data_IF_158738333439
#
_entry.id   IF_158738333439
#
_cell.length_a   1.000
_cell.length_b   1.000
_cell.length_c   1.000
_cell.angle_alpha   90.00
_cell.angle_beta   90.00
_cell.angle_gamma   90.00
#
_symmetry.space_group_name_H-M   'P 1'
#
loop_
_entity.id
_entity.type
_entity.pdbx_description
1 polymer ?
#
# COMPACT_ATOMS: atom_id res chain seq x y z
N UNK A 1 -5.59 28.96 -15.16
CA UNK A 1 -6.21 28.98 -14.11
C UNK A 1 -5.01 28.78 -13.07
N UNK A 2 -4.73 28.91 -11.86
CA UNK A 2 -3.86 28.38 -11.44
C UNK A 2 -4.91 27.72 -10.06
N UNK A 3 -4.16 26.21 -9.72
CA UNK A 3 -4.99 25.21 -8.66
C UNK A 3 -3.72 25.75 -7.14
N UNK A 4 -4.82 25.77 -6.28
CA UNK A 4 -4.04 25.73 -5.14
C UNK A 4 -3.08 24.85 -4.92
N UNK A 5 -3.64 23.29 -5.43
CA UNK A 5 -2.87 21.93 -5.39
C UNK A 5 -2.97 21.04 -6.92
N UNK A 6 -1.60 20.32 -7.32
CA UNK A 6 -1.83 19.36 -8.08
C UNK A 6 -1.28 18.37 -7.43
N UNK A 7 -1.74 17.58 -7.36
CA UNK A 7 -1.46 15.95 -7.11
C UNK A 7 -1.25 15.07 -8.46
N UNK A 8 -0.63 14.29 -8.50
CA UNK A 8 0.46 13.38 -9.43
C UNK A 8 0.42 12.07 -8.70
N UNK A 9 -0.23 11.39 -9.67
CA UNK A 9 -1.12 10.04 -9.60
C UNK A 9 -2.41 9.70 -9.17
N UNK A 10 -3.32 8.92 -9.65
CA UNK A 10 -4.70 8.89 -9.12
C UNK A 10 -4.60 7.29 -8.80
N UNK A 11 -3.91 6.86 -8.65
CA UNK A 11 -4.28 6.09 -7.27
C UNK A 11 -4.66 6.28 -6.39
N UNK A 12 -4.75 5.13 -4.97
CA UNK A 12 -4.78 4.72 -3.52
C UNK A 12 -4.53 6.42 -3.23
N UNK A 13 -3.72 6.34 -3.29
CA UNK A 13 -2.58 7.70 -2.46
C UNK A 13 -3.32 9.09 -2.81
N UNK A 14 -2.97 9.14 -4.42
CA UNK A 14 -3.47 10.55 -5.04
C UNK A 14 -4.71 10.88 -4.83
N UNK A 15 -6.29 9.51 -5.13
CA UNK A 15 -7.37 9.56 -4.88
C UNK A 15 -8.07 10.29 -3.45
N UNK A 16 -7.08 9.52 -2.42
CA UNK A 16 -7.78 9.72 -0.90
C UNK A 16 -7.19 11.09 -0.67
N UNK A 17 -6.03 11.22 -1.35
CA UNK A 17 -5.27 12.97 -0.49
C UNK A 17 -6.29 13.73 -1.07
N UNK A 18 -6.45 13.55 -2.40
CA UNK A 18 -7.17 14.58 -3.09
C UNK A 18 -8.63 14.70 -2.63
N UNK A 19 -9.71 13.56 -2.08
CA UNK A 19 -10.35 14.09 -1.57
C UNK A 19 -10.52 14.48 -0.17
N UNK A 20 -9.49 14.65 0.58
CA UNK A 20 -9.68 15.05 1.86
C UNK A 20 -8.63 16.43 1.90
N UNK A 21 -8.21 17.36 0.64
CA UNK A 21 -8.15 18.49 0.51
C UNK A 21 -9.22 18.70 -0.54
N UNK A 22 -9.71 18.12 -1.23
CA UNK A 22 -11.05 18.96 -2.02
C UNK A 22 -11.86 20.44 -1.49
N UNK A 23 -12.09 19.76 -0.09
CA UNK A 23 -13.10 20.92 0.88
C UNK A 23 -12.49 22.27 0.81
N UNK A 24 -11.16 22.27 0.83
CA UNK A 24 -10.55 23.44 1.46
C UNK A 24 -10.07 24.31 0.24
N UNK A 25 -9.40 23.07 -0.92
CA UNK A 25 -8.65 23.84 -1.99
C UNK A 25 -8.92 23.52 -3.34
N UNK A 26 -8.86 24.19 -3.95
CA UNK A 26 -9.17 23.80 -5.43
C UNK A 26 -8.14 23.17 -6.02
N UNK A 27 -8.29 21.68 -6.18
CA UNK A 27 -7.20 20.36 -6.89
C UNK A 27 -7.76 20.14 -8.10
N UNK A 28 -6.16 19.87 -8.59
CA UNK A 28 -6.22 19.04 -9.94
C UNK A 28 -5.64 17.95 -9.53
N UNK A 29 -6.09 16.79 -10.28
CA UNK A 29 -5.25 15.23 -10.35
C UNK A 29 -5.01 14.81 -11.55
N UNK A 30 -4.00 14.65 -11.39
CA UNK A 30 -3.30 14.48 -12.63
C UNK A 30 -2.80 12.80 -12.65
N UNK A 31 -3.43 12.06 -13.63
CA UNK A 31 -3.23 10.98 -13.75
C UNK A 31 -2.38 10.01 -15.80
N UNK A 32 -1.51 9.44 -14.88
CA UNK A 32 -0.58 9.33 -16.43
C UNK A 32 -1.35 8.29 -17.15
N UNK A 33 -1.99 7.42 -17.05
CA UNK A 33 -3.31 6.21 -17.88
C UNK A 33 -4.35 6.47 -17.94
N UNK A 34 -4.88 5.92 -18.89
CA UNK A 34 -6.28 6.25 -19.33
C UNK A 34 -7.27 6.24 -18.11
N UNK A 35 -6.94 5.50 -17.33
CA UNK A 35 -8.22 5.66 -15.90
C UNK A 35 -7.66 5.12 -14.90
N UNK A 36 -8.23 5.98 -13.85
CA UNK A 36 -7.31 6.01 -12.49
C UNK A 36 -7.29 4.74 -11.84
N UNK A 37 -5.94 4.26 -11.07
CA UNK A 37 -5.45 3.16 -10.86
C UNK A 37 -5.30 1.85 -11.31
N UNK A 38 -5.13 2.36 -12.38
CA UNK A 38 -3.76 0.99 -13.38
C UNK A 38 -3.19 0.27 -12.88
N UNK A 39 -2.58 1.28 -12.07
CA UNK A 39 -0.79 0.13 -11.89
C UNK A 39 -1.31 -0.61 -10.39
N UNK A 40 -0.41 -0.08 -9.10
CA UNK A 40 -0.68 -0.94 -8.12
C UNK A 40 -1.29 -0.70 -7.54
N UNK A 41 -2.90 0.14 -7.32
CA UNK A 41 -3.91 -0.12 -6.78
C UNK A 41 -4.81 -1.15 -7.41
N UNK A 42 -4.93 -1.25 -8.82
CA UNK A 42 -5.75 -2.41 -9.80
C UNK A 42 -5.20 -4.12 -9.65
N UNK A 43 -3.97 -3.84 -8.63
CA UNK A 43 -3.16 -5.39 -8.73
C UNK A 43 -2.75 -5.79 -7.34
N UNK A 44 -3.75 -4.97 -6.66
CA UNK A 44 -3.94 -5.44 -5.35
C UNK A 44 -4.47 -6.65 -4.80
N UNK A 45 -3.80 -7.65 -3.88
CA UNK A 45 -4.44 -8.98 -3.42
C UNK A 45 -5.68 -7.92 -2.13
N UNK A 46 -5.41 -6.93 -1.99
CA UNK A 46 -6.05 -6.33 -1.15
C UNK A 46 -6.29 -7.13 0.31
N UNK A 47 -5.99 -6.58 0.89
CA UNK A 47 -6.53 -7.23 2.23
C UNK A 47 -6.41 -6.42 3.61
N UNK A 48 -7.06 -6.02 4.55
CA UNK A 48 -6.40 -5.01 5.61
C UNK A 48 -5.91 -6.30 6.86
N UNK A 49 -4.54 -6.22 7.44
CA UNK A 49 -3.99 -6.84 8.03
C UNK A 49 -3.51 -6.05 9.12
N UNK A 50 -3.10 -5.65 10.30
CA UNK A 50 -2.85 -4.63 11.53
C UNK A 50 -1.33 -5.39 11.31
N UNK A 51 -0.63 -6.36 10.90
CA UNK A 51 0.87 -6.47 11.14
C UNK A 51 1.27 -6.52 9.99
N UNK A 52 0.59 -6.22 8.84
CA UNK A 52 1.57 -5.90 7.50
C UNK A 52 2.06 -4.53 7.45
N UNK A 53 2.65 -4.06 6.78
CA UNK A 53 4.20 -3.35 6.88
C UNK A 53 4.94 -3.18 8.33
N UNK A 54 4.83 -4.18 8.88
CA UNK A 54 5.47 -4.31 10.78
C UNK A 54 4.77 -2.96 11.77
N UNK A 55 5.26 -2.91 12.66
CA UNK A 55 5.07 -2.11 13.70
C UNK A 55 4.77 -0.73 13.75
N UNK A 56 5.84 -0.34 12.78
CA UNK A 56 5.76 1.23 12.50
C UNK A 56 4.42 1.64 11.52
N UNK A 57 4.11 0.75 10.61
CA UNK A 57 2.49 1.14 9.96
C UNK A 57 1.59 0.80 10.81
N UNK A 58 1.43 -0.06 12.02
CA UNK A 58 0.67 -0.08 12.86
C UNK A 58 -0.49 0.63 13.00
N UNK A 59 0.07 2.48 13.57
CA UNK A 59 -1.02 3.02 14.13
C UNK A 59 -1.85 3.74 12.74
N UNK A 60 -1.40 3.59 11.31
CA UNK A 60 -2.51 4.54 9.89
C UNK A 60 -3.01 3.05 9.81
N UNK A 61 -2.43 1.99 10.28
CA UNK A 61 -3.34 0.66 9.50
C UNK A 61 -4.60 0.49 10.96
N UNK A 62 -4.52 1.17 11.97
CA UNK A 62 -5.77 0.82 13.20
C UNK A 62 -6.54 2.09 13.12
N UNK A 63 -5.84 3.09 12.59
CA UNK A 63 -6.73 4.37 12.45
C UNK A 63 -7.35 4.54 11.20
N UNK A 64 -7.63 3.45 10.01
CA UNK A 64 -8.44 3.22 9.02
C UNK A 64 -9.27 2.57 9.35
N UNK A 65 -9.12 1.26 10.23
CA UNK A 65 -9.97 0.51 10.60
C UNK A 65 -10.88 0.59 10.54
N UNK A 66 -11.62 1.89 11.39
CA UNK A 66 -12.88 2.52 11.35
C UNK A 66 -13.78 2.79 10.43
N UNK A 67 -13.09 3.90 9.73
CA UNK A 67 -13.35 4.35 8.15
C UNK A 67 -13.87 3.10 7.10
N UNK A 68 -12.98 2.17 7.50
CA UNK A 68 -12.84 1.01 6.49
C UNK A 68 -14.28 0.61 6.55
N UNK A 69 -14.68 -0.10 7.86
CA UNK A 69 -15.47 -0.86 8.56
C UNK A 69 -17.15 0.12 8.21
N UNK A 70 -16.95 1.11 8.66
CA UNK A 70 -18.24 2.25 8.70
C UNK A 70 -18.52 2.30 7.61
N UNK A 71 -17.95 2.54 6.09
CA UNK A 71 -18.47 2.33 4.57
C UNK A 71 -18.35 1.14 4.23
N UNK A 72 -18.05 0.09 4.85
CA UNK A 72 -18.47 -0.92 4.59
C UNK A 72 -17.66 -1.57 3.30
N UNK A 73 -16.55 -1.12 3.16
CA UNK A 73 -15.49 -1.50 2.66
C UNK A 73 -14.56 -3.12 3.23
N UNK A 74 -14.89 -3.33 4.34
CA UNK A 74 -14.12 -4.52 4.88
C UNK A 74 -15.01 -5.61 4.93
N UNK A 75 -14.84 -7.06 4.63
CA UNK A 75 -15.33 -8.09 4.93
C UNK A 75 -14.46 -9.22 5.74
N UNK A 76 -14.81 -9.31 6.88
CA UNK A 76 -13.98 -10.30 7.96
C UNK A 76 -13.48 -11.50 7.30
N UNK A 77 -12.22 -11.94 7.69
CA UNK A 77 -11.49 -13.09 7.35
C UNK A 77 -11.26 -13.41 8.45
N UNK A 78 -9.93 -12.88 8.93
CA UNK A 78 -8.92 -13.23 9.94
C UNK A 78 -7.49 -13.72 9.09
N UNK A 79 -6.54 -13.75 9.80
CA UNK A 79 -5.26 -14.04 9.10
C UNK A 79 -4.98 -15.60 9.69
N UNK A 80 -3.76 -16.16 9.22
CA UNK A 80 -2.89 -16.94 10.02
C UNK A 80 -1.54 -17.16 9.50
N UNK A 81 -0.56 -16.61 10.61
CA UNK A 81 0.76 -16.82 10.61
C UNK A 81 1.47 -18.43 10.41
N UNK A 82 1.74 -19.09 9.71
CA UNK A 82 1.98 -20.64 9.82
C UNK A 82 3.49 -20.83 9.38
N UNK A 83 4.05 -21.78 10.16
CA UNK A 83 5.29 -22.01 10.49
C UNK A 83 5.84 -23.44 10.59
N UNK A 84 6.73 -23.94 10.58
CA UNK A 84 6.98 -25.62 11.27
C UNK A 84 7.54 -25.28 12.06
N UNK A 85 7.80 -27.05 12.82
CA UNK A 85 8.76 -26.49 14.58
C UNK A 85 9.62 -26.28 14.53
N UNK A 86 10.60 -25.81 13.42
CA UNK A 86 12.15 -24.54 14.06
C UNK A 86 11.62 -23.54 13.41
N UNK A 87 10.67 -22.97 13.53
CA UNK A 87 9.87 -21.55 13.27
C UNK A 87 8.84 -20.74 14.03
N UNK A 88 9.47 -21.86 15.34
CA UNK A 88 8.76 -21.13 17.06
C UNK A 88 9.62 -19.87 17.15
N UNK A 89 10.86 -19.86 16.88
CA UNK A 89 11.67 -18.76 17.36
C UNK A 89 11.21 -17.40 16.76
N UNK A 90 10.77 -17.53 15.32
CA UNK A 90 10.27 -17.01 14.16
C UNK A 90 9.04 -16.06 14.95
N UNK A 91 8.02 -16.84 15.18
CA UNK A 91 6.92 -16.55 15.86
C UNK A 91 7.18 -15.95 16.85
N UNK A 92 7.74 -16.54 17.90
CA UNK A 92 7.78 -15.74 19.29
C UNK A 92 8.06 -14.16 18.89
N UNK A 93 9.10 -14.35 17.96
CA UNK A 93 9.66 -12.88 18.07
C UNK A 93 9.41 -12.03 17.05
N UNK A 94 8.00 -12.44 15.99
CA UNK A 94 6.80 -11.74 15.51
C UNK A 94 5.95 -11.12 16.55
N UNK A 95 5.67 -11.99 17.44
CA UNK A 95 4.32 -11.52 18.17
C UNK A 95 5.21 -10.39 19.27
N UNK A 96 6.58 -10.75 19.70
CA UNK A 96 7.16 -9.56 20.66
C UNK A 96 7.35 -8.77 19.86
N UNK A 97 7.46 -8.64 18.75
CA UNK A 97 7.48 -7.14 17.83
C UNK A 97 6.17 -6.70 17.64
N UNK A 98 5.04 -6.98 18.09
CA UNK A 98 4.06 -6.08 18.40
C UNK A 98 2.94 -5.84 19.63
N UNK A 99 3.95 -6.49 20.14
CA UNK A 99 3.62 -6.30 21.96
C UNK A 99 3.32 -4.44 22.31
N UNK A 100 2.50 -4.21 22.80
CA UNK A 100 2.23 -2.99 23.04
C UNK A 100 1.55 -1.73 22.10
N UNK A 101 1.31 -2.86 20.78
CA UNK A 101 0.70 -1.86 19.64
C UNK A 101 -0.60 -1.91 19.72
N UNK A 102 -1.30 -2.72 20.41
CA UNK A 102 -2.95 -2.90 20.66
C UNK A 102 -2.92 -3.96 19.42
N UNK A 103 -2.17 -4.37 18.45
CA UNK A 103 -2.43 -6.01 17.85
C UNK A 103 -3.38 -6.52 18.42
N UNK A 104 -4.16 -7.38 17.93
CA UNK A 104 -4.20 -9.39 18.84
C UNK A 104 -3.68 -10.31 17.41
N UNK A 105 -2.89 -10.88 18.44
CA UNK A 105 -1.98 -12.50 17.85
C UNK A 105 -2.20 -13.14 18.93
N UNK A 106 -2.58 -14.48 18.55
CA UNK A 106 -3.04 -15.24 18.98
C UNK A 106 -2.35 -16.92 19.13
N UNK A 107 -1.81 -17.24 19.65
CA UNK A 107 -1.30 -18.95 19.53
C UNK A 107 -2.17 -19.68 18.93
N UNK A 108 -2.53 -20.46 17.79
CA UNK A 108 -3.22 -21.61 17.33
C UNK A 108 -2.62 -22.55 17.72
N UNK A 109 -3.39 -23.84 18.19
CA UNK A 109 -2.95 -25.37 18.63
C UNK A 109 -3.07 -25.85 16.98
N UNK A 110 -2.43 -27.07 16.97
CA UNK A 110 -2.46 -27.86 15.67
C UNK A 110 -3.61 -28.45 14.93
N UNK A 111 -4.54 -28.41 16.33
CA UNK A 111 -5.42 -29.89 15.55
C UNK A 111 -7.12 -27.92 15.10
N UNK A 112 -6.61 -26.92 15.94
CA UNK A 112 -7.43 -25.33 15.31
C UNK A 112 -6.84 -25.26 13.77
N UNK A 113 -5.80 -24.96 13.34
CA UNK A 113 -4.84 -24.52 12.70
C UNK A 113 -5.77 -25.66 11.43
N UNK A 114 -5.45 -27.01 11.35
CA UNK A 114 -6.03 -28.44 10.48
C UNK A 114 -7.81 -28.56 10.09
N UNK A 115 -8.11 -28.02 10.93
CA UNK A 115 -9.52 -27.18 10.80
C UNK A 115 -9.55 -26.40 9.66
N UNK A 116 -9.05 -24.91 10.45
CA UNK A 116 -8.98 -23.49 9.61
C UNK A 116 -8.67 -24.17 7.96
N UNK A 117 -7.40 -24.67 8.21
CA UNK A 117 -6.88 -24.89 6.61
C UNK A 117 -6.72 -26.13 6.73
N UNK A 118 -7.76 -26.79 6.07
CA UNK A 118 -8.40 -28.28 5.54
C UNK A 118 -7.31 -28.82 4.46
N UNK A 119 -6.51 -29.79 4.71
CA UNK A 119 -5.34 -30.53 3.76
C UNK A 119 -4.17 -29.80 4.18
N UNK A 120 -4.01 -29.21 5.18
CA UNK A 120 -2.51 -28.86 4.99
C UNK A 120 -1.32 -29.64 5.91
N UNK A 121 -0.47 -29.45 5.54
CA UNK A 121 0.71 -31.36 5.82
C UNK A 121 0.84 -30.77 6.71
N UNK A 122 1.19 -32.21 7.92
CA UNK A 122 1.55 -32.12 9.50
C UNK A 122 2.72 -31.47 9.84
N UNK A 123 3.50 -31.50 9.06
CA UNK A 123 4.98 -30.32 9.38
C UNK A 123 4.44 -29.15 9.55
N UNK A 124 3.43 -28.22 9.26
CA UNK A 124 3.16 -27.02 9.76
C UNK A 124 1.93 -27.18 10.74
N UNK A 125 2.86 -26.77 11.53
CA UNK A 125 2.14 -27.23 12.94
C UNK A 125 2.33 -26.13 13.99
N UNK A 126 3.04 -24.66 13.90
CA UNK A 126 2.92 -23.71 14.13
C UNK A 126 2.31 -23.14 13.78
N UNK A 127 1.37 -21.74 14.42
CA UNK A 127 0.08 -21.22 13.81
C UNK A 127 -0.08 -19.76 14.96
N UNK A 128 0.01 -18.82 14.64
CA UNK A 128 -0.78 -17.45 15.25
C UNK A 128 -1.64 -16.83 14.10
N UNK A 129 -2.54 -16.51 14.98
CA UNK A 129 -3.86 -16.05 14.24
C UNK A 129 -4.31 -14.66 14.78
N UNK A 130 -4.57 -13.98 13.57
CA UNK A 130 -4.87 -12.56 13.57
C UNK A 130 -6.12 -12.30 13.26
N UNK A 131 -7.21 -11.64 13.90
CA UNK A 131 -8.89 -12.14 13.56
C UNK A 131 -8.93 -10.61 13.33
N UNK A 132 -8.54 -9.70 13.26
CA UNK A 132 -8.85 -8.83 12.88
C UNK A 132 -8.86 -8.53 11.15
N UNK A 133 -7.81 -9.03 10.79
CA UNK A 133 -7.66 -9.36 9.15
C UNK A 133 -9.07 -9.50 8.42
N UNK A 134 -8.91 -8.43 7.60
CA UNK A 134 -10.59 -8.10 6.40
C UNK A 134 -10.05 -8.71 4.83
N UNK A 135 -10.56 -8.99 4.57
CA UNK A 135 -10.45 -8.44 3.07
C UNK A 135 -10.99 -6.89 2.58
N UNK A 136 -10.38 -6.11 1.55
CA UNK A 136 -10.76 -4.74 1.20
C UNK A 136 -11.44 -4.61 -0.06
N UNK A 137 -12.53 -3.82 -0.71
CA UNK A 137 -13.01 -3.61 -1.60
C UNK A 137 -12.42 -2.63 -1.83
N UNK A 138 -11.34 -2.62 -2.69
CA UNK A 138 -10.41 -1.72 -3.24
C UNK A 138 -11.03 -1.01 -4.19
N UNK A 139 -11.41 -1.87 -5.32
CA UNK A 139 -12.27 -0.93 -6.25
C UNK A 139 -13.73 0.37 -5.65
N UNK A 140 -14.57 -0.29 -4.87
CA UNK A 140 -15.27 0.52 -4.04
C UNK A 140 -14.86 2.01 -3.30
N UNK A 141 -13.81 1.47 -2.57
CA UNK A 141 -13.05 2.30 -2.08
C UNK A 141 -12.14 3.75 -3.02
N UNK A 142 -11.68 3.05 -3.62
CA UNK A 142 -11.02 3.83 -4.80
C UNK A 142 -12.00 4.73 -5.72
N UNK A 143 -12.81 4.16 -6.27
CA UNK A 143 -14.29 5.27 -6.71
C UNK A 143 -14.85 5.82 -5.24
N UNK A 144 -14.95 5.51 -4.19
CA UNK A 144 -15.12 6.55 -3.56
C UNK A 144 -14.41 7.69 -3.05
N UNK A 145 -13.29 7.75 -2.76
CA UNK A 145 -12.58 8.62 -2.92
C UNK A 145 -12.29 9.42 -4.47
N UNK A 146 -12.39 9.16 -5.73
CA UNK A 146 -12.83 9.75 -6.83
C UNK A 146 -14.29 10.46 -6.96
N UNK A 147 -15.23 9.42 -6.50
CA UNK A 147 -16.33 10.37 -6.26
C UNK A 147 -16.26 11.61 -5.17
N UNK A 148 -15.87 11.42 -4.11
CA UNK A 148 -15.70 12.25 -2.71
C UNK A 148 -14.72 13.30 -3.45
N UNK A 149 -14.08 13.55 -4.31
CA UNK A 149 -12.76 14.89 -4.76
C UNK A 149 -13.67 15.63 -5.84
N UNK A 150 -14.78 14.63 -7.24
CA UNK A 150 -15.38 15.16 -7.93
C UNK A 150 -16.94 15.70 -7.35
N UNK A 151 -17.03 15.51 -6.06
CA UNK A 151 -18.52 16.49 -5.62
C UNK A 151 -18.21 17.82 -5.27
N UNK A 152 -16.79 17.80 -4.67
CA UNK A 152 -15.82 18.75 -4.49
C UNK A 152 -15.53 19.74 -5.47
N UNK A 153 -15.51 19.23 -7.27
CA UNK A 153 -14.91 19.88 -8.26
C UNK A 153 -13.49 19.27 -8.04
N UNK A 154 -12.91 18.49 -7.79
CA UNK A 154 -11.76 18.29 -8.07
C UNK A 154 -11.63 17.92 -9.80
N UNK A 155 -10.81 18.51 -10.77
CA UNK A 155 -10.45 18.70 -11.96
C UNK A 155 -9.36 17.44 -11.83
N UNK A 156 -9.84 16.28 -12.90
CA UNK A 156 -9.09 14.97 -13.04
C UNK A 156 -8.26 14.87 -14.72
N UNK A 157 -7.10 15.19 -15.02
CA UNK A 157 -6.50 14.98 -16.16
C UNK A 157 -6.02 13.71 -16.23
N UNK A 158 -6.75 12.68 -16.88
CA UNK A 158 -5.97 11.60 -17.08
C UNK A 158 -5.20 11.46 -18.75
N UNK A 159 -4.50 10.76 -19.10
CA UNK A 159 -3.60 10.46 -20.18
C UNK A 159 -2.24 11.85 -20.19
N UNK A 160 -2.25 12.09 -18.98
CA UNK A 160 -1.33 13.07 -18.41
C UNK A 160 0.26 12.70 -17.88
N UNK A 161 0.76 11.95 -18.86
CA UNK A 161 2.19 11.62 -17.90
C UNK A 161 2.60 13.22 -17.95
N UNK A 162 3.47 13.28 -16.78
CA UNK A 162 3.80 14.66 -15.80
C UNK A 162 5.25 14.21 -16.64
N UNK A 163 5.99 15.16 -17.51
CA UNK A 163 7.59 14.90 -17.92
C UNK A 163 8.37 16.30 -17.63
N UNK A 164 8.00 17.43 -17.16
CA UNK A 164 8.12 18.53 -16.51
C UNK A 164 7.51 19.10 -15.36
N UNK A 165 8.27 19.82 -14.72
CA UNK A 165 7.91 20.28 -13.28
C UNK A 165 9.02 21.62 -13.17
N UNK A 166 8.49 22.60 -13.51
CA UNK A 166 9.18 24.32 -12.97
C UNK A 166 8.71 24.94 -12.03
N UNK A 167 9.21 25.78 -11.17
CA UNK A 167 8.86 26.59 -10.35
C UNK A 167 9.40 27.95 -10.54
N UNK A 168 8.24 29.14 -10.50
CA UNK A 168 8.46 30.46 -10.84
C UNK A 168 7.78 31.23 -10.43
N UNK A 169 8.23 32.04 -9.21
CA UNK A 169 7.53 33.22 -8.37
C UNK A 169 6.16 32.57 -7.50
N UNK A 170 7.17 31.73 -6.93
CA UNK A 170 6.01 30.48 -6.09
C UNK A 170 4.47 29.79 -6.73
N UNK A 171 5.18 29.60 -8.51
CA UNK A 171 4.14 28.89 -8.70
C UNK A 171 4.68 27.62 -9.31
N UNK A 172 4.02 26.38 -9.27
CA UNK A 172 4.37 25.42 -10.47
C UNK A 172 3.86 25.37 -11.40
N UNK A 173 4.80 25.08 -12.54
CA UNK A 173 4.01 24.94 -14.34
C UNK A 173 4.11 23.53 -14.47
N UNK A 174 3.57 22.63 -14.69
CA UNK A 174 3.55 21.41 -14.69
C UNK A 174 3.23 21.23 -16.56
N UNK A 175 4.24 20.63 -16.88
CA UNK A 175 3.91 20.00 -18.32
C UNK A 175 3.46 18.25 -18.50
N UNK A 176 2.92 18.45 -19.45
CA UNK A 176 2.59 16.69 -19.43
C UNK A 176 2.80 16.52 -20.91
N UNK A 177 3.62 15.48 -21.12
CA UNK A 177 4.07 14.39 -22.39
C UNK A 177 3.56 14.99 -23.68
N UNK A 178 2.20 15.44 -23.76
CA UNK A 178 1.72 16.13 -24.82
C UNK A 178 1.63 17.34 -25.19
N UNK A 179 2.08 18.14 -24.18
CA UNK A 179 2.16 19.18 -24.13
C UNK A 179 1.22 20.53 -23.57
N UNK A 180 0.31 19.17 -22.83
CA UNK A 180 -0.35 20.11 -21.83
C UNK A 180 0.48 20.94 -20.48
N UNK A 181 -0.46 22.23 -20.12
CA UNK A 181 -0.05 22.61 -18.67
C UNK A 181 -0.59 23.32 -17.93
N UNK A 182 -0.43 22.87 -16.67
CA UNK A 182 -1.23 23.44 -15.77
C UNK A 182 -0.26 24.45 -14.60
N UNK A 183 -0.95 24.85 -13.93
CA UNK A 183 -0.10 25.75 -12.83
C UNK A 183 -0.94 25.51 -11.65
N UNK A 184 0.38 25.32 -10.37
CA UNK A 184 -0.27 25.29 -9.32
C UNK A 184 0.86 25.73 -8.02
N UNK A 185 0.06 25.96 -6.57
CA UNK A 185 0.74 26.59 -6.06
C UNK A 185 1.74 25.87 -5.22
N UNK A 186 1.27 24.43 -4.78
CA UNK A 186 2.00 23.33 -4.48
C UNK A 186 1.70 22.26 -5.19
N UNK A 187 2.78 21.30 -5.34
CA UNK A 187 2.81 20.26 -6.18
C UNK A 187 2.35 18.55 -4.98
N UNK A 188 1.56 18.02 -4.85
CA UNK A 188 1.67 16.98 -4.24
C UNK A 188 2.08 15.50 -5.01
N UNK A 189 3.39 14.78 -4.55
CA UNK A 189 3.74 14.17 -4.92
C UNK A 189 3.19 12.59 -4.89
N UNK A 190 1.92 12.01 -5.23
CA UNK A 190 1.58 10.69 -5.25
C UNK A 190 1.40 9.65 -6.30
N UNK A 191 2.83 9.89 -7.17
CA UNK A 191 3.16 9.14 -8.49
C UNK A 191 3.79 7.52 -8.25
N UNK A 192 3.91 6.88 -6.83
CA UNK A 192 3.42 5.60 -6.84
C UNK A 192 5.36 5.12 -6.98
N UNK A 193 5.43 4.59 -7.83
CA UNK A 193 6.33 3.85 -8.25
C UNK A 193 7.82 4.69 -8.65
N UNK A 194 6.79 5.72 -9.35
CA UNK A 194 7.26 6.61 -9.90
C UNK A 194 8.08 8.41 -9.19
N UNK A 195 7.25 8.24 -8.20
CA UNK A 195 7.74 9.56 -7.05
C UNK A 195 9.30 9.84 -6.96
N UNK A 196 9.81 8.82 -7.36
CA UNK A 196 11.74 9.78 -7.53
C UNK A 196 11.72 10.13 -8.85
N UNK A 197 11.08 9.70 -10.12
CA UNK A 197 11.34 10.19 -11.38
C UNK A 197 10.53 11.57 -11.38
N UNK A 198 9.52 11.81 -10.94
CA UNK A 198 8.84 13.07 -10.50
C UNK A 198 9.68 14.09 -9.44
N UNK A 199 10.41 13.53 -8.60
CA UNK A 199 10.96 14.35 -7.47
C UNK A 199 12.17 15.56 -8.74
N UNK A 200 12.52 14.08 -9.71
CA UNK A 200 13.97 14.89 -10.13
C UNK A 200 13.78 15.76 -11.46
N UNK A 201 12.55 15.38 -12.07
CA UNK A 201 11.59 16.33 -13.29
C UNK A 201 11.32 17.56 -12.34
N UNK A 202 11.07 17.46 -10.90
CA UNK A 202 10.96 19.23 -9.74
C UNK A 202 11.66 19.58 -9.83
N UNK A 203 13.52 18.88 -9.50
CA UNK A 203 14.94 19.50 -9.07
C UNK A 203 14.72 19.13 -7.50
N UNK A 204 14.11 17.89 -7.11
CA UNK A 204 13.80 17.53 -5.99
C UNK A 204 15.13 15.82 -5.66
N UNK A 205 15.43 16.55 -5.17
CA UNK A 205 15.97 15.25 -4.54
C UNK A 205 15.58 13.92 -4.29
N UNK A 206 15.73 13.26 -5.12
CA UNK A 206 14.75 11.77 -4.41
C UNK A 206 15.13 11.12 -2.90
N UNK A 207 14.05 10.48 -2.29
CA UNK A 207 14.14 9.74 -1.24
C UNK A 207 14.55 8.44 -1.08
N UNK A 208 14.60 7.86 -2.35
CA UNK A 208 15.19 6.55 -2.52
C UNK A 208 13.98 5.72 -2.75
N UNK A 209 12.68 5.64 -3.51
CA UNK A 209 11.58 4.94 -3.43
C UNK A 209 12.52 4.28 -4.65
N UNK A 210 11.74 2.66 -4.16
CA UNK A 210 12.61 1.60 -4.52
C UNK A 210 11.43 0.99 -4.87
N UNK A 211 11.01 0.59 -6.22
CA UNK A 211 9.62 -0.44 -6.48
C UNK A 211 10.39 -1.73 -5.97
N UNK A 212 8.92 -2.59 -6.15
CA UNK A 212 9.83 -4.14 -6.09
C UNK A 212 8.19 -4.62 -6.40
N UNK A 213 8.44 -5.63 -7.63
CA UNK A 213 7.48 -6.76 -8.33
C UNK A 213 6.83 -7.75 -6.99
N UNK A 214 5.72 -7.71 -6.95
CA UNK A 214 4.92 -8.62 -6.32
C UNK A 214 4.11 -9.31 -7.77
N UNK A 215 4.53 -10.60 -7.22
CA UNK A 215 3.29 -11.82 -8.10
C UNK A 215 2.19 -12.40 -7.65
N UNK A 216 0.84 -12.51 -8.45
CA UNK A 216 0.01 -13.26 -7.99
C UNK A 216 -0.63 -13.85 -8.80
N UNK A 217 -0.73 -15.13 -8.67
CA UNK A 217 -1.83 -16.59 -9.25
C UNK A 217 -3.02 -16.92 -8.69
N UNK A 218 -3.75 -16.69 -9.71
CA UNK A 218 -5.17 -17.40 -9.38
C UNK A 218 -5.13 -18.79 -9.77
N UNK A 219 -5.48 -19.26 -8.93
CA UNK A 219 -5.88 -21.05 -8.60
C UNK A 219 -7.05 -21.40 -9.01
N UNK A 220 -7.26 -22.42 -9.89
CA UNK A 220 -8.78 -23.76 -9.36
C UNK A 220 -7.76 -25.06 -8.96
N UNK A 221 -8.45 -25.11 -7.34
CA UNK A 221 -7.94 -26.15 -6.74
C UNK A 221 -8.88 -27.30 -6.11
N UNK A 222 -8.46 -28.17 -5.83
CA UNK A 222 -9.43 -29.59 -5.67
C UNK A 222 -8.72 -29.83 -4.46
N UNK A 223 -9.43 -30.01 -3.00
CA UNK A 223 -10.78 -29.73 -2.98
C UNK A 223 -10.83 -28.11 -3.49
N UNK A 224 -12.46 -27.79 -3.90
CA UNK A 224 -12.74 -25.88 -3.89
C UNK A 224 -12.35 -25.23 -2.58
N UNK A 225 -11.63 -23.85 -2.62
CA UNK A 225 -11.18 -23.29 -1.32
C UNK A 225 -12.51 -22.95 -1.23
N UNK A 226 -12.76 -23.18 0.35
CA UNK A 226 -13.63 -22.62 1.11
C UNK A 226 -13.52 -20.79 0.79
N UNK A 227 -15.03 -20.46 1.12
CA UNK A 227 -15.00 -19.09 1.29
C UNK A 227 -14.56 -18.64 2.66
N UNK A 228 -14.91 -19.61 4.04
CA UNK A 228 -13.86 -19.17 5.24
C UNK A 228 -12.71 -19.24 5.48
N UNK A 229 -12.46 -20.04 4.10
CA UNK A 229 -10.73 -19.98 4.55
C UNK A 229 -9.87 -18.49 4.87
N UNK A 230 -8.90 -18.33 5.93
CA UNK A 230 -8.06 -17.43 6.05
C UNK A 230 -7.09 -17.02 5.14
N UNK A 231 -6.83 -15.67 5.09
CA UNK A 231 -5.28 -15.29 4.45
C UNK A 231 -4.68 -15.87 5.24
N UNK A 232 -3.54 -16.96 4.59
CA UNK A 232 -2.88 -17.93 5.10
C UNK A 232 -1.08 -16.98 5.06
N UNK A 233 -0.21 -16.53 5.44
CA UNK A 233 0.86 -16.06 5.31
C UNK A 233 1.95 -17.19 6.09
N UNK A 234 3.11 -17.29 5.41
CA UNK A 234 4.13 -17.95 5.50
C UNK A 234 4.90 -16.96 6.57
N UNK A 235 5.20 -17.60 7.82
CA UNK A 235 5.76 -16.84 9.18
C UNK A 235 7.27 -16.24 8.69
N UNK A 236 7.73 -17.27 7.66
CA UNK A 236 9.27 -17.19 6.61
C UNK A 236 9.39 -16.19 5.81
N UNK A 237 7.88 -15.99 5.70
CA UNK A 237 7.80 -15.03 4.41
C UNK A 237 7.86 -15.73 3.03
N UNK A 238 7.86 -16.55 3.10
CA UNK A 238 7.70 -17.34 1.34
C UNK A 238 6.47 -17.17 0.59
N UNK A 239 5.42 -17.01 1.40
CA UNK A 239 4.24 -17.21 0.23
C UNK A 239 3.27 -16.82 1.37
N UNK A 240 1.83 -16.43 0.30
CA UNK A 240 0.40 -16.28 0.84
C UNK A 240 -0.23 -16.36 -0.22
N UNK A 241 -1.36 -17.66 0.80
CA UNK A 241 -2.19 -17.60 0.18
C UNK A 241 -4.13 -17.20 0.81
N UNK A 242 -5.20 -16.71 0.00
CA UNK A 242 -6.51 -16.17 0.74
C UNK A 242 -7.63 -17.17 -0.75
N UNK A 243 -9.05 -17.57 -0.38
CA UNK A 243 -9.89 -17.36 -1.36
C UNK A 243 -10.26 -16.07 -1.67
N UNK A 244 -10.87 -16.28 -3.25
CA UNK A 244 -11.33 -15.65 -3.67
C UNK A 244 -12.57 -16.28 -4.44
N UNK A 245 -13.78 -15.79 -4.54
CA UNK A 245 -14.60 -15.98 -5.76
C UNK A 245 -14.92 -17.84 -5.98
N UNK A 246 -14.79 -18.73 -4.80
CA UNK A 246 -14.00 -20.01 -5.05
C UNK A 246 -12.65 -19.95 -5.91
N UNK A 247 -11.91 -19.98 -6.04
CA UNK A 247 -10.75 -19.24 -6.19
C UNK A 247 -9.80 -19.67 -4.91
N UNK A 248 -8.39 -20.01 -5.19
CA UNK A 248 -7.16 -19.50 -4.59
C UNK A 248 -6.32 -18.37 -5.04
N UNK A 249 -6.67 -17.34 -4.60
CA UNK A 249 -5.37 -16.18 -4.87
C UNK A 249 -3.92 -16.78 -4.46
N UNK A 250 -2.73 -16.80 -5.20
CA UNK A 250 -1.41 -17.55 -4.48
C UNK A 250 -0.43 -16.49 -4.70
N UNK A 251 0.63 -15.94 -3.97
CA UNK A 251 1.94 -15.22 -4.23
C UNK A 251 2.60 -15.61 -3.37
N UNK A 252 4.11 -16.07 -4.03
CA UNK A 252 5.79 -16.74 -3.73
C UNK A 252 5.71 -15.49 -2.70
N UNK A 253 5.35 -14.35 -2.61
CA UNK A 253 5.33 -13.07 -1.86
C UNK A 253 6.99 -12.33 -2.19
N UNK A 254 7.31 -12.70 -3.49
CA UNK A 254 8.89 -11.93 -4.25
C UNK A 254 8.54 -10.23 -3.83
N UNK A 255 9.76 -9.93 -4.04
CA UNK A 255 10.39 -8.67 -3.77
C UNK A 255 11.45 -8.12 -4.57
N UNK A 256 11.12 -8.58 -5.57
CA UNK A 256 12.07 -8.16 -7.12
C UNK A 256 12.28 -6.68 -7.23
N UNK A 257 13.51 -6.41 -6.89
CA UNK A 257 13.88 -4.78 -7.56
C UNK A 257 13.16 -4.89 -9.13
N UNK A 258 12.64 -3.95 -9.18
CA UNK A 258 12.27 -3.12 -10.65
C UNK A 258 12.61 -2.15 -10.96
N UNK A 259 12.75 -1.45 -12.40
CA UNK A 259 12.17 -0.12 -12.66
C UNK A 259 10.72 0.05 -12.53
N UNK A 260 10.23 1.16 -12.46
CA UNK A 260 8.99 2.13 -12.66
C UNK A 260 8.55 1.60 -13.91
N UNK A 261 7.37 0.33 -13.98
CA UNK A 261 6.61 -0.36 -15.14
C UNK A 261 5.51 -0.51 -15.43
N UNK A 262 5.10 -0.92 -16.37
CA UNK A 262 3.80 -1.88 -16.39
C UNK A 262 4.56 -3.18 -15.88
N UNK A 263 3.81 -3.88 -14.92
CA UNK A 263 4.47 -4.96 -14.05
C UNK A 263 3.78 -5.98 -14.91
N UNK A 264 4.39 -7.31 -14.97
CA UNK A 264 4.28 -8.27 -15.79
C UNK A 264 4.69 -9.24 -14.93
N UNK A 265 3.81 -10.45 -14.60
CA UNK A 265 4.35 -11.78 -13.87
C UNK A 265 5.04 -12.45 -14.55
N UNK A 266 6.32 -12.84 -13.91
CA UNK A 266 7.57 -14.21 -14.54
C UNK A 266 6.47 -15.61 -14.25
N UNK A 267 6.96 -16.45 -15.16
CA UNK A 267 7.13 -17.55 -15.16
C UNK A 267 7.25 -18.57 -14.09
N UNK A 268 8.49 -17.97 -13.62
CA UNK A 268 9.61 -18.93 -12.38
C UNK A 268 8.82 -18.42 -11.54
N UNK A 269 8.33 -16.95 -10.83
CA UNK A 269 7.75 -16.39 -9.87
C UNK A 269 6.54 -17.34 -9.66
N UNK A 270 5.24 -18.17 -10.85
CA UNK A 270 4.41 -18.42 -10.31
C UNK A 270 4.71 -19.94 -10.29
N UNK A 271 5.55 -20.72 -10.89
CA UNK A 271 6.26 -21.85 -10.45
C UNK A 271 6.44 -21.81 -8.88
N UNK A 272 7.61 -21.11 -8.48
CA UNK A 272 7.65 -20.98 -7.34
C UNK A 272 6.93 -20.75 -6.10
N UNK A 273 6.13 -19.90 -6.50
CA UNK A 273 4.41 -19.90 -5.47
C UNK A 273 3.83 -21.55 -5.33
N UNK A 274 3.66 -22.42 -6.50
CA UNK A 274 3.00 -23.63 -6.65
C UNK A 274 3.94 -24.81 -6.08
N UNK A 275 5.37 -24.62 -6.20
CA UNK A 275 5.96 -25.48 -5.26
C UNK A 275 5.83 -24.90 -3.55
N UNK A 276 5.85 -23.64 -3.40
CA UNK A 276 5.94 -23.33 -1.87
C UNK A 276 4.89 -23.85 -1.48
N UNK A 277 3.22 -23.72 -2.39
CA UNK A 277 1.57 -24.31 -2.01
C UNK A 277 1.86 -25.57 -1.88
N UNK A 278 2.18 -26.33 -2.67
CA UNK A 278 2.01 -28.02 -2.70
C UNK A 278 3.06 -28.15 -1.54
N UNK A 279 4.24 -27.61 -0.86
CA UNK A 279 4.75 -28.29 0.41
C UNK A 279 3.56 -27.98 1.35
N UNK A 280 2.74 -26.96 1.56
CA UNK A 280 1.99 -26.40 2.61
C UNK A 280 0.54 -27.34 2.61
N UNK A 281 0.41 -27.85 1.42
CA UNK A 281 -0.97 -28.25 1.17
C UNK A 281 -0.92 -29.36 0.59
N UNK A 282 -2.05 -30.58 0.46
CA UNK A 282 -1.95 -31.83 -0.58
C UNK A 282 -3.34 -31.73 -1.49
N UNK A 283 -3.96 -30.18 -1.62
CA UNK A 283 -4.14 -29.37 -2.77
C UNK A 283 -3.85 -30.02 -3.69
N UNK A 284 -4.67 -30.82 -4.90
CA UNK A 284 -4.68 -30.48 -6.50
C UNK A 284 -4.86 -29.19 -6.78
N UNK A 285 -3.64 -28.73 -7.94
CA UNK A 285 -3.76 -28.02 -8.66
C UNK A 285 -4.91 -28.00 -9.81
N UNK A 286 -5.41 -27.76 -10.23
CA UNK A 286 -6.59 -28.04 -11.57
C UNK A 286 -6.02 -27.47 -12.64
N UNK A 287 -5.61 -26.09 -12.26
CA UNK A 287 -5.38 -24.83 -13.24
C UNK A 287 -4.57 -23.57 -12.89
N UNK A 288 -3.89 -23.14 -13.52
CA UNK A 288 -3.77 -21.15 -13.15
C UNK A 288 -4.11 -20.71 -14.18
N UNK A 289 -5.36 -20.04 -13.77
CA UNK A 289 -6.32 -18.97 -14.36
C UNK A 289 -5.96 -17.91 -15.09
N UNK A 290 -5.18 -17.46 -14.01
CA UNK A 290 -4.87 -15.98 -14.24
C UNK A 290 -3.80 -15.83 -13.37
N UNK A 291 -3.00 -14.63 -14.22
CA UNK A 291 -1.42 -14.17 -12.91
C UNK A 291 -1.41 -12.39 -13.32
N UNK A 292 -1.03 -11.68 -12.79
CA UNK A 292 -0.61 -10.50 -12.60
C UNK A 292 0.66 -9.82 -11.41
N UNK A 293 0.91 -9.05 -12.15
CA UNK A 293 2.13 -8.14 -10.63
C UNK A 293 2.41 -7.09 -10.83
N UNK A 294 2.58 -6.43 -9.80
CA UNK A 294 2.30 -5.07 -9.23
C UNK A 294 3.43 -4.44 -8.90
N UNK A 295 3.72 -3.05 -8.42
CA UNK A 295 5.05 -2.61 -8.00
C UNK A 295 4.36 -1.90 -6.94
N UNK A 296 5.14 -2.21 -5.26
CA UNK A 296 5.47 -2.00 -4.06
C UNK A 296 6.48 -1.31 -3.99
N UNK A 297 5.92 0.19 -3.67
CA UNK A 297 7.36 1.35 -3.68
C UNK A 297 7.64 1.60 -2.20
N UNK A 298 8.60 1.51 -1.63
CA UNK A 298 9.15 2.02 -0.74
C UNK A 298 10.09 2.60 -0.64
N UNK A 299 10.38 3.39 0.70
CA UNK A 299 11.09 4.29 1.24
C UNK A 299 12.38 3.17 1.67
N UNK A 300 13.80 3.45 1.94
CA UNK A 300 14.59 2.80 2.44
C UNK A 300 14.64 2.31 3.67
N UNK A 301 13.75 2.98 4.57
CA UNK A 301 13.47 2.47 5.96
C UNK A 301 11.95 1.66 5.81
N UNK A 302 11.62 1.30 4.85
CA UNK A 302 10.05 1.23 4.23
C UNK A 302 8.91 1.62 4.94
N UNK A 303 9.15 2.74 5.45
CA UNK A 303 7.80 3.85 6.16
C UNK A 303 7.46 4.34 5.59
N UNK A 304 6.57 4.73 4.99
CA UNK A 304 5.45 5.69 4.01
C UNK A 304 6.86 7.30 4.38
N UNK A 305 6.54 8.02 2.92
CA UNK A 305 6.89 9.59 3.29
C UNK A 305 5.90 10.59 2.91
N UNK A 306 5.47 11.29 4.21
CA UNK A 306 4.80 12.40 4.14
C UNK A 306 5.03 13.51 4.71
N UNK A 307 4.51 14.82 3.87
CA UNK A 307 5.39 16.00 4.33
C UNK A 307 5.84 16.49 3.39
N UNK A 308 5.99 18.26 3.56
CA UNK A 308 6.81 18.91 3.00
C UNK A 308 8.25 18.57 2.33
N UNK A 309 8.71 18.82 1.18
CA UNK A 309 10.06 18.48 1.19
C UNK A 309 10.63 20.06 1.71
N UNK A 310 12.40 19.38 2.62
CA UNK A 310 12.71 20.68 3.20
C UNK A 310 13.62 21.47 2.36
N UNK A 311 14.23 21.37 0.81
CA UNK A 311 14.78 21.66 0.45
C UNK A 311 13.65 22.72 -0.98
N UNK A 312 13.00 22.12 -1.22
CA UNK A 312 11.87 22.54 -2.27
C UNK A 312 10.75 22.91 -1.91
N UNK A 313 10.60 24.22 -1.80
CA UNK A 313 8.92 25.13 -1.46
C UNK A 313 7.94 24.34 -2.14
N UNK A 314 6.66 24.27 -1.45
CA UNK A 314 5.56 23.99 -2.08
C UNK A 314 5.70 22.51 -2.91
N UNK A 315 6.79 21.58 -2.40
CA UNK A 315 6.99 20.53 -2.70
C UNK A 315 6.32 19.36 -1.68
N UNK A 316 5.36 18.81 -2.28
CA UNK A 316 4.79 17.33 -0.92
C UNK A 316 4.83 16.38 -1.42
N UNK A 317 5.55 15.29 -0.28
CA UNK A 317 6.02 14.20 -0.53
C UNK A 317 4.44 13.01 -0.32
N UNK A 318 3.91 12.10 -0.93
CA UNK A 318 2.95 11.40 -0.29
C UNK A 318 3.27 10.15 -0.93
N UNK A 319 4.20 9.17 -0.82
CA UNK A 319 4.65 8.26 -1.38
C UNK A 319 5.50 7.02 -0.50
N UNK A 320 5.78 5.98 -1.04
CA UNK A 320 6.51 5.03 -0.60
C UNK A 320 5.37 4.13 0.45
N UNK A 321 4.76 3.88 -0.12
CA UNK A 321 3.22 2.86 0.57
C UNK A 321 3.32 2.07 0.52
N UNK A 322 5.04 1.14 0.05
CA UNK A 322 5.32 0.22 0.12
C UNK A 322 3.77 -1.01 -0.61
N UNK A 323 3.42 -1.96 -0.10
CA UNK A 323 2.10 -3.26 0.06
C UNK A 323 0.87 -2.20 0.79
N UNK A 324 1.34 -1.49 1.90
CA UNK A 324 -0.01 -1.32 2.67
C UNK A 324 -0.23 -0.41 2.36
N UNK A 325 -0.88 0.64 1.35
CA UNK A 325 -1.02 2.23 1.30
C UNK A 325 -2.65 2.02 1.10
N UNK A 326 -3.35 0.76 0.57
CA UNK A 326 -4.82 0.71 0.52
C UNK A 326 -5.23 0.45 1.79
N UNK A 327 -4.99 -0.24 3.29
CA UNK A 327 -5.17 -0.41 4.05
C UNK A 327 -5.00 0.57 5.50
N UNK A 328 -3.47 1.73 4.89
CA UNK A 328 -3.88 2.54 5.43
C UNK A 328 -4.24 3.75 4.61
N UNK A 329 -4.96 4.42 3.82
CA UNK A 329 -5.54 4.96 2.48
C UNK A 329 -6.47 6.36 3.66
N UNK A 330 -7.48 5.96 4.84
CA UNK A 330 -8.44 6.52 5.37
C UNK A 330 -7.02 7.96 5.89
N UNK A 331 -6.50 7.25 7.19
CA UNK A 331 -5.74 8.05 7.84
C UNK A 331 -4.35 8.54 7.71
N UNK A 332 -3.77 7.90 6.39
CA UNK A 332 -2.30 8.24 5.58
C UNK A 332 -2.85 9.66 5.15
N UNK A 333 -4.02 10.00 4.06
CA UNK A 333 -4.91 10.70 3.31
C UNK A 333 -5.42 11.92 4.45
N UNK A 334 -5.59 11.95 5.58
CA UNK A 334 -6.28 12.46 6.53
C UNK A 334 -4.77 13.26 7.07
N UNK A 335 -3.91 12.77 7.34
CA UNK A 335 -2.42 12.89 8.13
C UNK A 335 -2.23 13.79 6.94
N UNK A 336 -1.99 13.13 5.92
CA UNK A 336 -1.11 14.38 4.50
C UNK A 336 -2.19 15.62 4.40
N UNK A 337 -3.20 15.64 4.44
CA UNK A 337 -4.01 16.97 4.23
C UNK A 337 -4.21 17.61 5.23
N UNK A 338 -3.80 17.35 6.63
CA UNK A 338 -3.24 17.92 7.91
C UNK A 338 -2.31 18.83 7.74
N UNK A 339 -0.99 17.73 7.31
CA UNK A 339 0.08 18.18 7.46
C UNK A 339 0.21 19.38 6.17
N UNK A 340 -0.37 19.15 4.88
CA UNK A 340 -0.15 20.00 3.78
C UNK A 340 -0.91 21.39 4.11
N UNK A 341 -1.87 21.42 4.92
CA UNK A 341 -3.19 22.47 5.45
C UNK A 341 -2.48 23.14 6.41
N UNK A 342 -1.47 22.70 7.45
CA UNK A 342 -1.22 23.51 8.77
C UNK A 342 -2.26 22.92 9.70
N UNK A 343 -3.20 21.74 9.49
CA UNK A 343 -4.02 21.76 10.60
C UNK A 343 -3.87 20.84 11.41
N UNK A 344 -4.28 20.88 12.93
CA UNK A 344 -3.83 20.23 13.90
C UNK A 344 -4.13 18.67 13.62
N UNK A 345 -3.73 17.67 14.55
CA UNK A 345 -4.08 16.43 14.50
C UNK A 345 -6.06 16.37 15.19
N UNK A 346 -6.51 15.31 14.84
CA UNK A 346 -8.21 15.30 15.33
C UNK A 346 -7.97 13.85 15.39
N UNK A 347 -9.48 13.27 15.75
CA UNK A 347 -9.34 12.07 16.40
C UNK A 347 -8.81 11.14 15.92
N UNK A 348 -9.12 11.00 14.61
CA UNK A 348 -8.34 10.02 13.61
C UNK A 348 -6.88 9.82 13.58
N UNK A 349 -6.18 11.26 13.64
CA UNK A 349 -4.69 10.71 13.25
C UNK A 349 -4.09 11.82 15.16
N UNK A 350 -4.53 11.37 16.04
CA UNK A 350 -3.84 11.94 17.22
C UNK A 350 -3.35 10.98 17.65
N UNK A 351 -3.04 9.97 16.99
CA UNK A 351 -2.37 8.76 18.17
C UNK A 351 -1.14 8.10 16.80
N UNK A 352 -1.00 9.50 16.16
CA UNK A 352 0.24 9.21 14.89
C UNK A 352 0.71 9.76 14.81
N UNK A 353 2.25 9.42 14.81
CA UNK A 353 3.43 10.31 15.14
C UNK A 353 3.52 10.53 13.27
N UNK A 354 3.61 11.76 13.33
CA UNK A 354 3.82 12.68 11.65
C UNK A 354 4.89 12.55 11.62
N UNK A 355 5.93 12.76 12.83
CA UNK A 355 7.34 12.97 12.54
C UNK A 355 7.91 11.71 11.76
N UNK A 356 7.76 10.48 12.19
CA UNK A 356 8.30 9.22 11.35
C UNK A 356 7.84 9.10 10.38
N UNK A 357 6.87 9.71 9.53
CA UNK A 357 6.62 9.91 8.29
C UNK A 357 7.98 10.59 7.34
N UNK A 358 8.10 11.95 8.13
CA UNK A 358 8.16 13.44 7.30
C UNK A 358 9.46 13.08 6.59
N UNK A 359 9.78 13.27 5.43
CA UNK A 359 10.75 12.99 4.84
C UNK A 359 12.17 13.79 5.01
N UNK A 360 11.96 14.55 5.79
CA UNK A 360 13.27 15.04 6.73
C UNK A 360 13.80 14.09 7.56
N UNK A 361 13.26 12.87 7.35
CA UNK A 361 14.30 11.57 8.56
C UNK A 361 15.89 11.22 7.46
N UNK A 362 15.58 11.30 6.16
CA UNK A 362 16.25 11.21 4.93
C UNK A 362 17.59 12.18 4.87
N UNK A 363 17.65 13.20 5.19
CA UNK A 363 18.09 14.24 5.37
C UNK A 363 19.76 14.09 5.92
N UNK A 364 20.76 14.00 5.54
CA UNK A 364 22.33 13.93 6.39
C UNK A 364 22.02 14.87 7.86
N UNK A 365 22.02 14.47 8.86
CA UNK A 365 22.10 14.80 9.81
C UNK A 365 23.15 16.65 9.93
N UNK A 366 22.59 17.18 10.00
CA UNK A 366 23.30 18.80 10.31
C UNK A 366 24.49 18.38 11.31
N UNK A 367 25.57 18.31 10.55
CA UNK A 367 27.40 18.53 11.77
C UNK A 367 26.94 19.89 12.00
N UNK A 368 26.81 20.06 13.63
CA UNK A 368 26.52 21.48 14.33
C UNK A 368 28.20 22.20 13.52
N UNK A 369 27.56 23.36 13.53
CA UNK A 369 28.92 24.20 12.64
C UNK A 369 29.58 24.41 13.94
N UNK A 370 30.56 24.12 14.40
CA UNK A 370 31.61 24.43 15.51
C UNK A 370 31.95 25.93 14.76
N UNK A 371 31.41 26.77 15.71
CA UNK A 371 31.79 28.86 15.49
C UNK A 371 32.90 28.39 16.48
#
# INVERSE_FOLDING_TARGET
MIHDIAVIGAGMAGASIAAELAPHARVLLIEAEDAPGYHATGRSAAFYEECYGGPGVVPLTRASGSYLSDHGFLTPRGALYIGRAEDRAAMDSFRASYAGTGVQIEPLAPAALAERVPHIRPEWSEALYQPACADIDVAGLHQHYLAAAARHGVEIATRARVSGLRRENGVWTVTGDRGETWRAATIVNAAGAWADEVAQAAGVHPVGIAPFRRTVAVLRVEPQASPDLPLVLDIGGGFYFKPDAGRLWLSPHDEIPSAPCDAAPEEWDVAVAIDRFQNVTDWRIAAVERRWAGLRSFAPDRMPVYGFDAGMEGFFWFAGQGGFGIQTAPAAARLGAQLLLGQGADAVTAGIDAARYAPARFLPARQPQTV
#
